data_IF_909451491045
#
_entry.id   IF_909451491045
#
_cell.length_a   1.000
_cell.length_b   1.000
_cell.length_c   1.000
_cell.angle_alpha   90.00
_cell.angle_beta   90.00
_cell.angle_gamma   90.00
#
_symmetry.space_group_name_H-M   'P 1'
#
loop_
_entity.id
_entity.type
_entity.pdbx_description
1 polymer ?
#
# COMPACT_ATOMS: atom_id res chain seq x y z
N UNK A 1 -41.65 -5.11 7.94
CA UNK A 1 -39.78 -4.59 8.11
C UNK A 1 -39.62 -3.78 9.38
N UNK A 2 -39.46 -3.43 9.87
CA UNK A 2 -39.66 -2.14 10.97
C UNK A 2 -38.44 -1.23 10.54
N UNK A 3 -38.61 0.04 10.68
CA UNK A 3 -37.64 1.18 10.00
C UNK A 3 -36.75 1.17 10.60
N UNK A 4 -36.41 0.40 11.84
CA UNK A 4 -34.62 0.07 12.51
C UNK A 4 -34.08 -0.33 11.76
N UNK A 5 -34.31 -1.65 10.74
CA UNK A 5 -33.94 -2.31 10.29
C UNK A 5 -33.46 -1.94 8.90
N UNK A 6 -34.07 -0.94 8.64
CA UNK A 6 -33.66 -0.02 7.38
C UNK A 6 -32.69 1.14 7.51
N UNK A 7 -32.50 1.88 8.82
CA UNK A 7 -31.17 2.63 9.50
C UNK A 7 -29.98 2.05 9.77
N UNK A 8 -30.00 0.56 9.93
CA UNK A 8 -28.67 -0.27 9.95
C UNK A 8 -28.17 -0.51 9.12
N UNK A 9 -28.98 -1.06 7.87
CA UNK A 9 -28.33 -0.87 6.23
C UNK A 9 -28.33 0.40 5.80
N UNK A 10 -28.72 1.31 5.97
CA UNK A 10 -28.33 2.88 5.38
C UNK A 10 -26.53 3.20 6.20
N UNK A 11 -25.89 2.55 6.79
CA UNK A 11 -24.53 2.45 7.51
C UNK A 11 -23.59 1.63 6.25
N UNK A 12 -24.08 1.10 5.47
CA UNK A 12 -22.65 0.03 4.62
C UNK A 12 -23.28 1.02 3.45
N UNK A 13 -22.44 1.93 2.60
CA UNK A 13 -22.02 2.62 1.77
C UNK A 13 -21.35 1.62 1.30
N UNK A 14 -21.58 1.31 -0.06
CA UNK A 14 -21.00 0.36 -0.68
C UNK A 14 -19.51 1.00 -0.82
N UNK A 15 -18.12 0.78 -0.76
CA UNK A 15 -17.46 1.37 -0.61
C UNK A 15 -16.40 1.20 -1.80
N UNK A 16 -16.16 2.75 -2.28
CA UNK A 16 -15.53 2.74 -3.60
C UNK A 16 -14.79 2.03 -3.97
N UNK A 17 -14.63 1.21 -4.99
CA UNK A 17 -13.68 0.43 -5.10
C UNK A 17 -12.30 1.58 -5.91
N UNK A 18 -12.95 2.46 -7.00
CA UNK A 18 -11.78 3.15 -7.07
C UNK A 18 -11.50 4.17 -6.68
N UNK A 19 -12.10 4.69 -5.38
CA UNK A 19 -11.44 5.53 -4.57
C UNK A 19 -10.32 4.96 -3.56
N UNK A 20 -10.46 3.65 -3.36
CA UNK A 20 -9.54 2.40 -2.23
C UNK A 20 -8.62 2.22 -3.04
N UNK A 21 -8.71 2.30 -4.56
CA UNK A 21 -7.26 2.05 -5.01
C UNK A 21 -7.03 3.19 -5.04
N UNK A 22 -7.53 4.46 -4.89
CA UNK A 22 -6.67 5.73 -5.72
C UNK A 22 -6.14 6.31 -4.24
N UNK A 23 -6.35 6.18 -3.22
CA UNK A 23 -5.55 5.70 -1.81
C UNK A 23 -4.69 4.99 -1.55
N UNK A 24 -4.85 3.58 -2.09
CA UNK A 24 -3.85 2.61 -1.75
C UNK A 24 -2.87 2.61 -2.71
N UNK A 25 -2.47 3.43 -3.85
CA UNK A 25 -1.63 3.41 -5.01
C UNK A 25 -1.16 4.71 -4.29
N UNK A 26 -1.80 5.49 -4.16
CA UNK A 26 -1.00 6.78 -3.99
C UNK A 26 0.07 6.25 -1.98
N UNK A 27 -0.43 5.84 -1.35
CA UNK A 27 0.27 5.24 -0.39
C UNK A 27 1.36 4.31 -0.37
N UNK A 28 1.48 3.51 -1.47
CA UNK A 28 2.76 2.77 -2.10
C UNK A 28 3.34 3.49 -2.91
N UNK A 29 3.34 4.77 -3.50
CA UNK A 29 3.90 5.32 -4.41
C UNK A 29 4.88 6.45 -3.36
N UNK A 30 4.19 6.87 -1.68
CA UNK A 30 4.89 7.83 -0.86
C UNK A 30 6.16 6.30 -0.09
N UNK A 31 5.26 5.55 0.13
CA UNK A 31 6.00 4.42 0.81
C UNK A 31 7.06 4.52 0.25
N UNK A 32 8.12 4.61 -0.93
CA UNK A 32 9.06 4.13 -1.70
C UNK A 32 10.00 5.53 -0.85
N UNK A 33 9.48 6.42 -0.76
CA UNK A 33 10.56 7.21 -0.28
C UNK A 33 10.92 7.05 1.15
N UNK A 34 9.67 6.96 2.33
CA UNK A 34 9.34 6.26 3.10
C UNK A 34 10.55 5.25 3.54
N UNK A 35 10.28 4.26 2.87
CA UNK A 35 11.38 2.90 3.39
C UNK A 35 13.11 3.81 2.99
N UNK A 36 13.13 4.50 2.43
CA UNK A 36 14.26 4.97 2.18
C UNK A 36 14.76 5.72 3.73
N UNK A 37 13.72 6.69 3.83
CA UNK A 37 14.19 7.60 4.87
C UNK A 37 14.10 7.05 6.12
N UNK A 38 13.47 5.52 6.38
CA UNK A 38 13.88 4.98 7.87
C UNK A 38 15.09 3.90 7.81
N UNK A 39 15.86 3.59 6.45
CA UNK A 39 16.63 3.00 6.28
C UNK A 39 18.09 3.96 6.73
N UNK A 40 17.77 5.45 5.98
CA UNK A 40 18.67 6.12 6.53
C UNK A 40 18.88 6.50 7.82
N UNK A 41 17.82 6.65 8.62
CA UNK A 41 17.82 7.55 9.64
C UNK A 41 18.43 5.73 10.88
N UNK A 42 18.31 4.76 10.29
CA UNK A 42 19.10 3.39 10.66
C UNK A 42 20.47 3.76 10.86
N UNK A 43 20.81 4.22 9.52
CA UNK A 43 22.37 4.15 9.27
C UNK A 43 22.76 5.18 9.86
N UNK A 44 22.09 6.80 10.59
CA UNK A 44 22.41 7.52 11.18
C UNK A 44 22.95 7.43 12.93
N UNK A 45 21.65 6.70 13.19
CA UNK A 45 21.87 5.96 14.56
C UNK A 45 23.08 5.51 14.90
N UNK A 46 23.09 3.57 13.85
CA UNK A 46 24.61 3.21 14.23
C UNK A 46 25.52 4.18 14.23
N UNK A 47 25.70 5.44 13.45
CA UNK A 47 27.22 5.82 13.13
C UNK A 47 26.81 7.17 14.10
N UNK A 48 25.68 7.54 15.14
CA UNK A 48 25.61 8.46 16.33
C UNK A 48 25.55 9.84 15.73
N UNK A 49 25.04 9.89 14.46
CA UNK A 49 25.10 11.19 13.73
C UNK A 49 23.54 11.43 13.90
N UNK A 50 23.20 13.02 14.62
CA UNK A 50 21.54 13.56 14.93
C UNK A 50 20.82 13.94 14.25
N UNK A 51 21.87 14.84 12.89
CA UNK A 51 21.28 15.21 11.98
C UNK A 51 22.13 15.28 10.60
N UNK A 52 21.94 14.52 9.58
CA UNK A 52 22.79 14.97 8.37
C UNK A 52 22.28 16.16 7.41
N UNK A 53 21.19 16.36 6.91
CA UNK A 53 20.02 17.27 6.32
C UNK A 53 19.72 18.08 7.00
N UNK A 54 19.24 19.35 6.79
CA UNK A 54 18.16 20.30 7.67
C UNK A 54 17.11 20.01 7.33
N UNK A 55 16.01 19.46 8.93
CA UNK A 55 14.61 19.51 8.60
C UNK A 55 13.87 20.92 8.40
N UNK A 56 12.86 20.68 7.77
CA UNK A 56 11.66 21.24 7.45
C UNK A 56 10.71 21.42 7.70
N UNK A 57 10.52 19.97 8.43
CA UNK A 57 9.27 19.44 9.39
C UNK A 57 9.49 18.59 10.48
N UNK A 58 8.91 18.01 11.43
CA UNK A 58 8.89 17.19 11.98
C UNK A 58 8.07 16.01 12.29
N UNK A 59 7.91 15.07 11.08
CA UNK A 59 7.04 14.30 10.58
C UNK A 59 8.22 12.83 10.59
N UNK A 60 9.24 12.41 11.18
CA UNK A 60 9.79 11.31 11.10
C UNK A 60 8.97 10.26 11.84
N UNK A 61 8.64 10.09 12.88
CA UNK A 61 7.78 9.20 13.62
C UNK A 61 6.65 8.70 13.02
N UNK A 62 6.04 9.57 12.66
CA UNK A 62 5.11 9.42 11.51
C UNK A 62 5.25 8.51 10.29
N UNK A 63 6.07 9.03 9.67
CA UNK A 63 6.98 8.80 8.49
C UNK A 63 7.06 7.11 8.69
N UNK A 64 7.96 6.86 9.85
CA UNK A 64 8.61 5.82 10.50
C UNK A 64 7.46 4.33 10.33
N UNK A 65 6.16 5.08 11.15
CA UNK A 65 5.13 4.15 11.62
C UNK A 65 4.71 3.65 10.33
N UNK A 66 4.52 4.49 9.09
CA UNK A 66 3.21 4.46 8.19
C UNK A 66 4.40 3.77 7.17
N UNK A 67 5.62 3.94 7.39
CA UNK A 67 6.47 2.47 6.30
C UNK A 67 6.55 1.31 7.14
N UNK A 68 6.24 1.26 8.38
CA UNK A 68 6.46 -0.06 9.07
C UNK A 68 5.17 -0.64 8.76
N UNK A 69 3.80 -0.39 8.73
CA UNK A 69 2.48 -0.69 8.55
C UNK A 69 2.35 -1.29 7.26
N UNK A 70 2.84 -0.20 5.85
CA UNK A 70 2.87 -0.71 4.85
C UNK A 70 4.03 -2.19 4.45
N UNK A 71 4.70 -1.73 4.85
CA UNK A 71 5.84 -3.15 5.10
C UNK A 71 5.17 -4.51 5.14
N UNK A 72 4.58 -4.38 6.74
CA UNK A 72 4.04 -5.31 7.09
C UNK A 72 2.59 -5.84 6.99
N UNK A 73 1.80 -4.95 5.85
CA UNK A 73 0.66 -5.02 4.99
C UNK A 73 1.25 -5.80 3.42
N UNK A 74 2.05 -5.12 3.11
CA UNK A 74 2.70 -6.21 2.08
C UNK A 74 3.30 -7.15 1.92
N UNK A 75 4.14 -7.46 3.41
CA UNK A 75 4.40 -9.14 3.63
C UNK A 75 3.62 -10.23 4.14
N UNK A 76 2.82 -9.42 5.17
CA UNK A 76 1.32 -10.77 5.73
C UNK A 76 0.11 -10.55 5.36
N UNK A 77 -0.49 -9.74 3.96
CA UNK A 77 -1.66 -9.59 3.98
C UNK A 77 -1.33 -10.05 2.33
N UNK A 78 -0.80 -10.19 1.82
CA UNK A 78 -0.85 -10.87 0.48
C UNK A 78 -0.49 -12.33 0.37
N UNK A 79 -1.14 -12.64 -0.17
CA UNK A 79 -0.28 -13.84 -1.13
C UNK A 79 1.01 -13.85 -2.01
N UNK A 80 2.05 -14.68 -2.44
CA UNK A 80 2.88 -14.68 -3.63
C UNK A 80 2.52 -14.16 -4.85
N UNK A 81 1.78 -13.92 -5.74
CA UNK A 81 1.29 -13.58 -6.66
C UNK A 81 0.79 -12.64 -6.43
N UNK A 82 -0.14 -11.93 -5.41
CA UNK A 82 -0.73 -10.65 -5.17
C UNK A 82 0.57 -9.20 -4.76
N UNK A 83 1.44 -10.16 -4.11
CA UNK A 83 2.59 -9.03 -3.48
C UNK A 83 3.22 -8.70 -4.74
N UNK A 84 3.73 -10.06 -5.66
CA UNK A 84 4.75 -9.57 -7.31
C UNK A 84 3.76 -8.60 -8.01
N UNK A 85 2.70 -8.76 -8.39
CA UNK A 85 1.83 -7.70 -8.45
C UNK A 85 1.70 -6.44 -8.20
N UNK A 86 1.75 -6.39 -6.79
CA UNK A 86 1.91 -5.27 -6.38
C UNK A 86 3.27 -4.39 -6.47
N UNK A 87 4.23 -5.34 -6.01
CA UNK A 87 5.76 -5.44 -6.19
C UNK A 87 6.60 -4.33 -7.62
N UNK A 88 5.78 -5.28 -8.51
CA UNK A 88 6.12 -5.33 -9.60
C UNK A 88 5.22 -3.71 -10.79
N UNK A 89 4.23 -3.73 -10.26
CA UNK A 89 3.23 -2.65 -10.80
C UNK A 89 3.67 -1.41 -9.88
N UNK A 90 3.16 -1.39 -8.80
CA UNK A 90 3.52 -0.15 -8.44
C UNK A 90 4.78 0.53 -7.35
N UNK A 91 5.47 -0.67 -6.98
CA UNK A 91 6.96 0.10 -5.99
C UNK A 91 7.91 -0.01 -7.00
N UNK A 92 7.63 -0.60 -8.61
CA UNK A 92 9.05 -0.57 -9.53
C UNK A 92 9.44 1.18 -9.24
N UNK A 93 11.02 1.23 -9.82
CA UNK A 93 11.54 2.27 -10.15
C UNK A 93 10.88 2.97 -11.62
N UNK A 94 10.12 1.95 -12.56
CA UNK A 94 10.15 2.23 -13.52
C UNK A 94 8.70 1.99 -13.96
N UNK A 95 7.95 2.63 -14.59
CA UNK A 95 6.63 2.42 -15.39
C UNK A 95 6.58 1.13 -16.00
N UNK A 96 5.92 -0.60 -15.09
CA UNK A 96 5.77 -1.10 -16.01
C UNK A 96 4.24 -1.19 -16.58
N UNK A 97 3.95 -1.91 -17.57
CA UNK A 97 2.62 -1.83 -18.25
C UNK A 97 2.05 -2.98 -18.02
N UNK A 98 0.28 -3.00 -17.38
CA UNK A 98 -0.52 -4.44 -16.94
C UNK A 98 0.11 -5.74 -18.16
N UNK A 99 -0.15 -5.49 -19.05
CA UNK A 99 0.42 -6.58 -20.03
C UNK A 99 1.95 -7.37 -19.62
N UNK A 100 2.76 -6.76 -18.90
CA UNK A 100 4.08 -7.09 -18.99
C UNK A 100 4.27 -7.54 -17.62
N UNK A 101 3.23 -7.73 -16.72
CA UNK A 101 3.12 -7.92 -15.61
C UNK A 101 2.03 -9.11 -15.67
N UNK A 102 1.58 -9.12 -16.53
CA UNK A 102 0.38 -10.39 -16.10
C UNK A 102 1.33 -11.55 -17.03
N UNK A 103 1.91 -11.38 -18.10
CA UNK A 103 2.92 -12.39 -18.88
C UNK A 103 3.97 -13.19 -18.21
N UNK A 104 4.27 -12.01 -17.29
CA UNK A 104 5.74 -12.28 -16.90
C UNK A 104 5.27 -13.34 -15.58
N UNK A 105 4.21 -12.95 -14.83
CA UNK A 105 3.21 -13.90 -13.82
C UNK A 105 2.57 -15.28 -14.71
N UNK A 106 2.25 -15.52 -16.00
CA UNK A 106 1.88 -16.47 -16.31
C UNK A 106 0.30 -16.56 -15.84
N UNK A 107 -0.17 -15.35 -15.71
CA UNK A 107 -1.90 -15.11 -15.81
C UNK A 107 -2.18 -14.78 -17.26
N UNK A 108 -3.60 -15.15 -16.67
CA UNK A 108 -4.57 -14.36 -18.09
C UNK A 108 -4.40 -13.03 -17.50
N UNK A 109 -5.07 -12.16 -18.45
CA UNK A 109 -5.52 -10.58 -18.05
C UNK A 109 -6.88 -10.71 -16.82
N UNK A 110 -7.69 -11.39 -17.08
CA UNK A 110 -8.43 -11.62 -16.10
C UNK A 110 -8.50 -12.06 -14.88
N UNK A 111 -7.63 -12.88 -14.40
CA UNK A 111 -7.29 -13.57 -12.82
C UNK A 111 -5.98 -12.38 -12.60
N UNK A 112 -5.21 -11.30 -13.84
CA UNK A 112 -4.50 -10.84 -13.08
C UNK A 112 -5.41 -9.57 -12.36
N UNK A 113 -6.38 -8.54 -13.23
CA UNK A 113 -7.17 -7.51 -12.77
C UNK A 113 -8.02 -8.21 -11.44
N UNK A 114 -8.68 -9.29 -11.25
CA UNK A 114 -9.21 -10.09 -10.11
C UNK A 114 -7.98 -9.71 -9.04
N UNK A 115 -6.69 -10.83 -8.98
CA UNK A 115 -5.39 -10.87 -8.06
C UNK A 115 -5.43 -9.28 -7.36
N UNK A 116 -5.20 -8.40 -8.77
CA UNK A 116 -4.88 -6.83 -8.36
C UNK A 116 -5.50 -6.52 -7.91
N UNK A 117 -7.28 -6.50 -7.82
CA UNK A 117 -8.07 -5.66 -6.99
C UNK A 117 -8.28 -6.53 -5.44
N UNK A 118 -7.64 -7.46 -5.12
CA UNK A 118 -7.88 -8.59 -4.03
C UNK A 118 -6.74 -8.00 -3.72
N UNK A 119 -5.50 -8.23 -4.01
CA UNK A 119 -4.45 -7.13 -3.34
C UNK A 119 -4.40 -5.76 -2.89
N UNK A 120 -5.12 -4.55 -3.19
CA UNK A 120 -5.62 -3.46 -3.28
C UNK A 120 -6.66 -3.35 -2.11
N UNK A 121 -6.94 -4.42 -1.73
CA UNK A 121 -8.49 -4.61 -0.62
C UNK A 121 -7.67 -4.70 0.17
N UNK A 122 -6.67 -5.84 0.14
CA UNK A 122 -6.42 -6.77 1.32
C UNK A 122 -5.04 -5.39 2.13
N UNK A 123 -4.08 -4.51 1.49
CA UNK A 123 -3.68 -3.66 1.44
C UNK A 123 -4.37 -2.48 2.24
N UNK A 124 -5.71 -2.17 1.65
CA UNK A 124 -6.49 -1.16 2.36
C UNK A 124 -7.09 -1.61 3.89
N UNK A 125 -7.67 -3.13 3.64
CA UNK A 125 -8.07 -3.45 4.88
C UNK A 125 -7.08 -3.47 5.90
N UNK A 126 -5.48 -3.84 6.01
CA UNK A 126 -4.35 -3.96 6.79
C UNK A 126 -4.35 -2.47 6.99
N UNK A 127 -4.09 -1.28 6.27
CA UNK A 127 -4.07 0.47 6.10
C UNK A 127 -5.45 0.75 7.57
N UNK A 128 -6.37 -0.30 7.90
CA UNK A 128 -7.78 0.38 8.52
C UNK A 128 -8.29 2.02 7.05
N UNK A 129 -8.26 1.53 5.75
CA UNK A 129 -9.20 2.49 4.53
C UNK A 129 -10.02 1.96 5.22
N UNK A 130 -10.52 0.84 5.09
CA UNK A 130 -11.87 0.26 4.90
C UNK A 130 -11.81 -1.25 5.83
#
# INVERSE_FOLDING_TARGET
MSAQVQEQMSFLQPVNETEVRKAVVKELKEYKALRVAVQNKQELKEKGIGQLFPRLQQTETINELKAKQIERALQYSLDEIERRIIEEKYLSTSRVKDITVYIELNLTKDQYYERKKDAIAQIARALGMI
#
